data_IF_737566912586
#
_entry.id   IF_737566912586
#
_cell.length_a   1.000
_cell.length_b   1.000
_cell.length_c   1.000
_cell.angle_alpha   90.00
_cell.angle_beta   90.00
_cell.angle_gamma   90.00
#
_symmetry.space_group_name_H-M   'P 1'
#
loop_
_entity.id
_entity.type
_entity.pdbx_description
1 polymer ?
#
# COMPACT_ATOMS: atom_id res chain seq x y z
N UNK A 1 39.38 -16.97 17.81
CA UNK A 1 38.66 -15.55 16.70
C UNK A 1 38.07 -16.19 15.58
N UNK A 2 36.98 -15.48 15.82
CA UNK A 2 35.60 -15.29 14.54
C UNK A 2 35.62 -14.15 14.62
N UNK A 3 36.03 -13.37 14.23
CA UNK A 3 35.23 -11.55 13.53
C UNK A 3 34.44 -11.94 12.37
N UNK A 4 32.96 -12.21 12.92
CA UNK A 4 32.17 -11.55 11.32
C UNK A 4 30.97 -11.10 11.64
N UNK A 5 30.53 -9.80 11.49
CA UNK A 5 29.41 -8.88 11.60
C UNK A 5 29.07 -8.32 12.64
N UNK A 6 29.10 -7.59 13.43
CA UNK A 6 28.61 -6.20 13.35
C UNK A 6 27.43 -5.69 12.47
N UNK A 7 26.63 -6.39 11.97
CA UNK A 7 25.23 -6.07 10.58
C UNK A 7 24.61 -5.02 11.17
N UNK A 8 24.86 -3.70 10.78
CA UNK A 8 23.38 -2.89 11.65
C UNK A 8 22.10 -3.39 11.90
N UNK A 9 22.02 -3.50 13.09
CA UNK A 9 20.60 -3.24 13.99
C UNK A 9 20.61 -1.49 13.45
N UNK A 10 19.37 -1.63 12.68
CA UNK A 10 18.70 -0.16 12.57
C UNK A 10 18.09 0.30 13.80
N UNK A 11 17.52 1.41 13.71
CA UNK A 11 17.06 1.68 14.74
C UNK A 11 15.94 0.86 15.04
N UNK A 12 15.87 0.42 16.72
CA UNK A 12 14.85 -0.38 17.16
C UNK A 12 13.62 0.39 16.48
N UNK A 13 12.70 -0.58 15.80
CA UNK A 13 11.31 -0.27 15.40
C UNK A 13 10.34 0.29 16.80
N UNK A 14 10.14 1.07 17.10
CA UNK A 14 8.52 1.55 17.74
C UNK A 14 7.32 0.37 17.19
N UNK A 15 7.29 -0.59 17.60
CA UNK A 15 6.43 -1.94 17.45
C UNK A 15 4.77 -1.39 18.11
N UNK A 16 5.01 -0.64 19.03
CA UNK A 16 3.73 0.25 19.93
C UNK A 16 3.22 0.97 18.97
N UNK A 17 4.13 1.91 18.65
CA UNK A 17 3.28 2.92 17.52
C UNK A 17 3.44 2.47 16.35
N UNK A 18 4.01 0.79 15.66
CA UNK A 18 3.70 0.85 14.23
C UNK A 18 2.15 -0.29 14.40
N UNK A 19 1.75 -0.77 15.95
CA UNK A 19 1.00 -1.86 15.82
C UNK A 19 -0.63 -0.78 16.29
N UNK A 20 -0.36 0.67 16.95
CA UNK A 20 -1.06 1.66 17.11
C UNK A 20 -1.54 1.99 15.76
N UNK A 21 -0.54 2.45 14.69
CA UNK A 21 -1.15 2.84 13.46
C UNK A 21 -1.94 1.38 12.13
N UNK A 22 -1.25 0.27 12.45
CA UNK A 22 -1.90 -0.65 11.67
C UNK A 22 -3.17 -1.07 12.24
N UNK A 23 -3.65 -1.00 13.70
CA UNK A 23 -4.78 -0.58 14.02
C UNK A 23 -5.80 0.83 14.03
N UNK A 24 -5.22 1.97 13.59
CA UNK A 24 -6.04 2.62 12.50
C UNK A 24 -6.27 2.43 11.12
N UNK A 25 -5.44 2.00 10.80
CA UNK A 25 -5.50 1.48 8.99
C UNK A 25 -6.86 0.50 8.88
N UNK A 26 -6.60 -0.32 9.89
CA UNK A 26 -7.59 -1.43 9.85
C UNK A 26 -8.76 -0.66 10.08
N UNK A 27 -8.71 -0.01 11.14
CA UNK A 27 -10.51 0.92 11.10
C UNK A 27 -10.48 1.46 9.82
N UNK A 28 -9.99 2.59 9.63
CA UNK A 28 -10.13 3.46 8.14
C UNK A 28 -10.66 2.37 6.59
N UNK A 29 -9.70 1.28 6.77
CA UNK A 29 -10.09 0.52 5.67
C UNK A 29 -11.65 -0.07 5.61
N UNK A 30 -12.20 -0.76 6.95
CA UNK A 30 -13.17 -1.34 7.55
C UNK A 30 -14.21 -0.35 7.30
N UNK A 31 -14.33 0.81 7.60
CA UNK A 31 -15.04 2.21 7.33
C UNK A 31 -15.11 2.08 5.89
N UNK A 32 -14.27 2.03 4.73
CA UNK A 32 -14.46 2.88 3.83
C UNK A 32 -14.89 1.28 2.85
N UNK A 33 -14.38 0.07 3.24
CA UNK A 33 -14.64 -1.44 2.49
C UNK A 33 -15.64 -2.10 3.43
N UNK A 34 -16.84 -2.43 2.56
CA UNK A 34 -17.94 -3.79 3.18
C UNK A 34 -17.16 -4.95 3.16
N UNK A 35 -17.40 -5.20 4.28
CA UNK A 35 -16.70 -6.79 4.61
C UNK A 35 -14.92 -6.80 4.25
N UNK A 36 -14.46 -5.53 5.02
CA UNK A 36 -12.80 -5.04 5.11
C UNK A 36 -12.53 -6.10 5.98
N UNK A 37 -12.66 -6.67 6.42
CA UNK A 37 -11.91 -8.11 7.68
C UNK A 37 -10.96 -9.15 7.19
N UNK A 38 -12.12 -9.06 5.64
CA UNK A 38 -12.46 -10.44 4.94
C UNK A 38 -10.23 -10.45 3.66
N UNK A 39 -10.15 -8.64 3.69
CA UNK A 39 -9.16 -8.29 3.26
C UNK A 39 -7.78 -8.34 3.81
N UNK A 40 -6.69 -8.74 3.71
CA UNK A 40 -5.37 -8.88 4.16
C UNK A 40 -5.17 -7.37 3.49
N UNK A 41 -4.18 -6.28 4.81
CA UNK A 41 -3.76 -4.96 4.40
C UNK A 41 -2.26 -4.81 4.73
N UNK A 42 -2.27 -3.30 3.95
CA UNK A 42 -0.87 -3.36 4.21
C UNK A 42 -1.22 -1.72 3.50
N UNK A 43 0.38 -0.30 4.06
CA UNK A 43 0.45 0.93 3.42
C UNK A 43 1.24 0.39 1.84
N UNK A 44 0.55 1.34 1.54
CA UNK A 44 1.75 1.98 -0.43
C UNK A 44 1.56 3.45 -0.21
N UNK A 45 2.06 3.67 -0.71
CA UNK A 45 2.20 4.62 -1.91
C UNK A 45 1.58 4.88 -2.93
N UNK A 46 1.88 6.43 -4.27
CA UNK A 46 1.76 6.67 -5.11
C UNK A 46 2.42 7.96 -5.64
N UNK A 47 3.15 7.93 -6.61
CA UNK A 47 3.65 9.32 -6.95
C UNK A 47 3.14 9.83 -8.08
N UNK A 48 2.08 9.39 -8.62
CA UNK A 48 0.99 10.05 -9.35
C UNK A 48 -0.48 10.54 -8.84
N UNK A 49 -0.26 11.52 -8.19
CA UNK A 49 -1.30 12.26 -7.07
C UNK A 49 -2.20 13.01 -8.20
N UNK A 50 -1.60 13.00 -9.42
CA UNK A 50 -2.62 14.03 -10.68
C UNK A 50 -3.16 13.95 -10.88
N UNK A 51 -3.72 12.21 -10.70
CA UNK A 51 -4.81 11.24 -11.19
C UNK A 51 -5.46 10.76 -10.10
N UNK A 52 -5.27 11.62 -8.77
CA UNK A 52 -6.45 11.23 -7.67
C UNK A 52 -6.96 12.33 -7.46
N UNK A 53 -8.44 12.28 -7.82
CA UNK A 53 -9.39 13.11 -7.66
C UNK A 53 -10.63 12.52 -6.05
N UNK A 54 -9.55 12.14 -5.09
CA UNK A 54 -10.32 11.83 -4.01
C UNK A 54 -9.66 13.49 -3.28
N UNK A 55 -10.92 14.50 -2.75
CA UNK A 55 -11.02 15.73 -2.23
C UNK A 55 -10.71 15.12 -1.14
N UNK A 56 -9.61 14.79 -0.72
CA UNK A 56 -9.07 15.35 0.98
C UNK A 56 -7.24 15.88 0.87
N UNK A 57 -6.79 15.24 -0.29
CA UNK A 57 -5.12 15.52 -1.00
C UNK A 57 -4.87 16.95 -1.01
N UNK A 58 -6.07 17.93 -1.27
CA UNK A 58 -5.98 19.48 -1.67
C UNK A 58 -4.99 19.85 -0.85
N UNK A 59 -4.36 19.84 0.13
CA UNK A 59 -3.22 20.26 0.85
C UNK A 59 -2.16 20.08 0.89
N UNK A 60 -1.67 18.66 0.39
CA UNK A 60 -0.06 18.02 0.48
C UNK A 60 1.13 19.14 -0.84
N UNK A 61 1.59 19.23 -0.05
CA UNK A 61 2.99 20.04 -1.12
C UNK A 61 3.87 18.82 -1.24
N UNK A 62 3.25 17.44 -0.26
CA UNK A 62 4.44 16.30 -1.67
C UNK A 62 3.37 15.54 -3.03
N UNK A 63 4.70 15.06 -3.53
CA UNK A 63 4.28 14.14 -4.57
C UNK A 63 3.74 13.15 -4.48
N UNK A 64 3.43 12.36 -3.59
CA UNK A 64 2.70 11.18 -2.70
C UNK A 64 1.47 11.13 -2.56
N UNK A 65 0.37 9.83 -3.02
CA UNK A 65 -0.70 9.59 -2.59
C UNK A 65 -0.34 8.55 -1.43
N UNK A 66 -0.86 8.34 -0.29
CA UNK A 66 -0.45 7.49 1.07
C UNK A 66 -2.14 6.68 0.41
N UNK A 67 -1.79 5.44 0.39
CA UNK A 67 -2.34 4.24 0.47
C UNK A 67 -2.88 3.39 1.39
N UNK A 68 -3.88 2.69 1.81
CA UNK A 68 -4.47 1.36 2.37
C UNK A 68 -4.71 0.37 1.64
N UNK A 69 -3.83 -0.42 1.17
CA UNK A 69 -4.54 -1.66 -0.20
C UNK A 69 -4.24 -2.43 0.92
N UNK A 70 -5.91 -3.33 0.62
CA UNK A 70 -5.94 -4.28 0.73
C UNK A 70 -6.30 -5.53 -0.33
N UNK A 71 -6.57 -6.55 0.16
CA UNK A 71 -6.14 -7.65 -0.90
C UNK A 71 -7.06 -9.40 -0.85
N UNK A 72 -7.75 -9.76 -1.46
CA UNK A 72 -8.55 -10.68 -1.04
C UNK A 72 -7.84 -11.67 -2.03
N UNK A 73 -7.26 -12.82 -1.03
CA UNK A 73 -6.66 -13.87 -2.74
C UNK A 73 -7.99 -15.09 -3.51
N UNK A 74 -8.73 -14.92 -2.37
CA UNK A 74 -9.70 -16.15 -2.96
C UNK A 74 -10.90 -15.20 -4.06
N UNK A 75 -11.34 -13.93 -3.50
CA UNK A 75 -11.82 -13.31 -4.61
C UNK A 75 -10.88 -12.65 -5.77
N UNK A 76 -10.16 -12.42 -5.89
CA UNK A 76 -8.94 -12.04 -6.60
C UNK A 76 -8.80 -10.56 -6.91
N UNK A 77 -9.20 -9.90 -5.52
CA UNK A 77 -9.46 -8.26 -5.76
C UNK A 77 -8.59 -7.26 -4.67
N UNK A 78 -7.71 -6.59 -5.48
CA UNK A 78 -7.20 -5.58 -4.68
C UNK A 78 -8.30 -4.15 -4.34
N UNK A 79 -8.17 -3.66 -3.52
CA UNK A 79 -8.88 -2.61 -3.18
C UNK A 79 -7.90 -1.49 -2.59
N UNK A 80 -7.75 -0.41 -3.35
CA UNK A 80 -6.51 0.71 -2.84
C UNK A 80 -7.74 1.67 -1.92
N UNK A 81 -7.37 2.65 -0.92
CA UNK A 81 -8.43 3.39 0.02
C UNK A 81 -7.05 4.18 -0.26
N UNK A 82 -7.19 5.51 -0.43
CA UNK A 82 -6.65 6.89 -0.29
C UNK A 82 -6.27 7.62 1.52
N UNK A 83 -5.46 8.13 2.20
CA UNK A 83 -5.58 8.36 3.34
C UNK A 83 -4.82 9.30 3.46
N UNK A 84 -4.90 10.30 4.46
CA UNK A 84 -3.73 11.17 5.06
C UNK A 84 -2.54 10.42 5.77
N UNK A 85 -1.52 11.08 6.02
CA UNK A 85 -0.06 9.84 6.38
C UNK A 85 -0.45 9.79 8.34
N UNK A 86 -1.29 10.87 8.49
CA UNK A 86 -1.13 10.75 9.81
C UNK A 86 -2.60 9.90 10.20
N UNK A 87 -3.24 9.39 9.56
CA UNK A 87 -4.28 8.67 9.01
C UNK A 87 -5.43 8.94 9.82
N UNK A 88 -5.31 10.22 9.86
CA UNK A 88 -6.78 11.19 10.38
C UNK A 88 -8.10 10.79 9.46
N UNK A 89 -7.98 10.46 8.61
CA UNK A 89 -9.55 10.19 7.40
C UNK A 89 -9.03 9.52 6.29
N UNK A 90 -9.92 9.13 5.41
CA UNK A 90 -9.68 8.24 4.12
C UNK A 90 -10.52 9.09 3.21
N UNK A 91 -10.45 8.54 1.66
CA UNK A 91 -10.85 9.11 0.76
C UNK A 91 -11.33 7.27 0.35
N UNK A 92 -12.70 7.88 -1.00
CA UNK A 92 -13.51 6.52 -1.16
C UNK A 92 -12.67 5.45 -1.85
N UNK A 93 -13.10 4.05 -1.77
CA UNK A 93 -12.28 2.71 -1.87
C UNK A 93 -12.59 2.66 -3.51
N UNK A 94 -11.20 2.12 -4.38
CA UNK A 94 -11.11 1.72 -5.37
C UNK A 94 -10.91 0.41 -5.88
N UNK A 95 -11.65 -0.52 -6.01
CA UNK A 95 -11.90 -1.69 -6.67
C UNK A 95 -11.32 -2.26 -7.73
N UNK A 96 -10.38 -3.43 -7.85
CA UNK A 96 -9.79 -4.10 -8.91
C UNK A 96 -9.90 -5.25 -9.03
N UNK A 97 -10.87 -5.79 -9.54
CA UNK A 97 -10.88 -7.22 -9.38
C UNK A 97 -10.29 -7.55 -10.53
N UNK A 98 -9.43 -9.26 -10.39
CA UNK A 98 -8.65 -9.47 -11.51
C UNK A 98 -9.36 -10.10 -13.11
N UNK A 99 -10.23 -10.31 -12.90
CA UNK A 99 -11.31 -10.57 -14.11
C UNK A 99 -11.23 -9.20 -15.25
N UNK A 100 -11.61 -8.10 -14.63
CA UNK A 100 -12.15 -7.17 -15.08
C UNK A 100 -10.80 -6.09 -15.07
N UNK A 101 -9.74 -6.09 -14.65
CA UNK A 101 -8.75 -5.44 -15.12
C UNK A 101 -8.13 -5.45 -16.53
N UNK A 102 -8.01 -4.47 -16.99
CA UNK A 102 -6.80 -4.88 -18.63
C UNK A 102 -5.52 -5.36 -18.16
N UNK A 103 -4.73 -5.01 -17.84
CA UNK A 103 -3.09 -4.98 -17.43
C UNK A 103 -2.73 -5.12 -15.82
N UNK A 104 -1.76 -5.90 -15.71
CA UNK A 104 -1.28 -5.20 -13.91
C UNK A 104 0.04 -6.70 -13.91
N UNK A 105 1.09 -5.85 -13.53
CA UNK A 105 2.25 -5.97 -13.31
C UNK A 105 2.97 -5.40 -12.21
N UNK A 106 4.35 -5.91 -11.98
CA UNK A 106 4.93 -5.42 -11.13
C UNK A 106 6.32 -5.10 -12.00
N UNK A 107 6.57 -3.64 -12.18
CA UNK A 107 7.60 -2.82 -11.87
C UNK A 107 9.01 -2.87 -11.47
N UNK A 108 10.29 -3.43 -11.87
CA UNK A 108 11.53 -3.36 -10.79
C UNK A 108 12.18 -2.61 -10.68
N UNK A 109 12.34 -1.59 -11.69
CA UNK A 109 12.98 -0.17 -12.16
C UNK A 109 12.45 0.96 -12.60
N UNK A 110 12.44 1.95 -12.49
CA UNK A 110 13.51 2.59 -11.11
C UNK A 110 13.03 2.40 -9.28
N UNK A 111 11.74 2.23 -9.71
CA UNK A 111 11.25 1.58 -8.35
C UNK A 111 10.23 0.39 -8.36
N UNK A 112 10.36 -0.33 -7.07
CA UNK A 112 9.46 -1.64 -7.52
C UNK A 112 7.99 -1.35 -7.20
N UNK A 113 7.25 -0.63 -7.93
CA UNK A 113 5.74 -0.13 -8.08
C UNK A 113 4.97 -1.62 -9.01
N UNK A 114 3.90 -1.38 -8.24
CA UNK A 114 2.63 -2.70 -8.57
C UNK A 114 1.75 -1.89 -9.30
N UNK A 115 1.72 -1.99 -10.92
CA UNK A 115 1.11 -1.30 -11.87
C UNK A 115 -0.29 -1.87 -12.32
N UNK A 116 -1.68 -1.12 -11.79
CA UNK A 116 -3.03 -1.74 -12.44
C UNK A 116 -3.23 -0.74 -13.32
N UNK A 117 -3.75 -1.90 -14.36
CA UNK A 117 -4.15 -0.71 -15.39
C UNK A 117 -6.22 -1.45 -15.54
N UNK A 118 -7.39 -0.46 -14.72
CA UNK A 118 -8.07 -1.31 -15.12
C UNK A 118 -8.78 -1.02 -16.23
N UNK A 119 -8.30 0.41 -16.65
CA UNK A 119 -8.77 0.19 -18.27
C UNK A 119 -7.95 1.14 -19.60
N UNK A 120 -7.79 1.30 -20.69
CA UNK A 120 -6.96 1.93 -21.48
C UNK A 120 -6.44 3.17 -20.96
N UNK A 121 -7.23 4.00 -20.35
CA UNK A 121 -6.60 5.65 -19.65
C UNK A 121 -6.45 5.73 -18.67
N UNK A 122 -6.68 4.69 -17.94
CA UNK A 122 -5.79 5.07 -16.58
C UNK A 122 -5.41 4.13 -15.86
N UNK A 123 -4.39 4.08 -14.71
CA UNK A 123 -3.59 3.24 -14.43
C UNK A 123 -3.55 3.80 -12.52
N UNK A 124 -3.38 2.30 -11.83
CA UNK A 124 -2.86 3.05 -10.55
C UNK A 124 -1.41 2.13 -10.04
N UNK A 125 -0.25 3.31 -9.71
CA UNK A 125 1.10 2.68 -8.77
C UNK A 125 0.86 2.42 -7.64
N UNK A 126 1.24 1.32 -6.99
CA UNK A 126 1.21 1.12 -5.67
C UNK A 126 2.43 0.71 -5.50
N UNK A 127 3.26 1.80 -4.79
CA UNK A 127 4.38 1.75 -4.39
C UNK A 127 4.45 0.88 -2.47
N UNK A 128 5.77 0.05 -2.36
CA UNK A 128 5.60 -0.44 -0.74
C UNK A 128 6.86 -0.02 -0.12
N UNK A 129 6.75 1.16 0.65
CA UNK A 129 8.10 1.44 1.55
C UNK A 129 8.94 0.42 1.82
N UNK A 130 9.86 -0.14 1.82
CA UNK A 130 10.89 -1.21 2.00
C UNK A 130 11.50 -0.70 3.51
N UNK A 131 10.88 0.42 4.02
CA UNK A 131 11.36 1.19 5.27
C UNK A 131 10.92 2.08 6.21
N UNK A 132 11.46 2.97 7.21
CA UNK A 132 10.76 3.49 8.04
C UNK A 132 11.14 4.85 7.27
N UNK A 133 10.43 5.40 6.51
CA UNK A 133 10.96 7.17 5.15
C UNK A 133 10.24 8.02 6.49
N UNK A 134 10.52 8.90 6.38
CA UNK A 134 9.95 10.28 6.89
C UNK A 134 8.79 10.05 7.29
N UNK A 135 8.26 9.86 8.40
CA UNK A 135 7.14 9.74 9.20
C UNK A 135 6.10 11.02 8.37
N UNK A 136 6.75 12.13 8.33
CA UNK A 136 5.73 13.10 8.25
C UNK A 136 4.86 13.04 6.44
N UNK A 137 5.66 12.09 5.94
CA UNK A 137 5.41 11.99 4.51
C UNK A 137 4.56 10.37 4.33
N UNK A 138 4.62 9.63 4.73
CA UNK A 138 4.67 8.02 5.48
C UNK A 138 3.49 7.70 6.84
N UNK A 139 3.31 7.06 6.10
CA UNK A 139 2.20 5.99 7.79
C UNK A 139 3.47 4.88 8.38
N UNK A 140 3.92 5.38 9.50
CA UNK A 140 4.90 4.77 10.48
C UNK A 140 4.80 3.37 10.65
N UNK A 141 4.57 2.21 9.72
CA UNK A 141 4.33 0.71 10.11
C UNK A 141 5.36 -0.12 9.32
N UNK A 142 5.49 -1.40 10.72
CA UNK A 142 6.80 -2.23 9.98
C UNK A 142 6.00 -3.52 9.30
N UNK A 143 6.20 -3.87 8.19
CA UNK A 143 5.06 -4.28 7.52
C UNK A 143 5.79 -5.68 6.11
N UNK A 144 7.06 -5.89 6.61
CA UNK A 144 7.78 -7.17 5.97
C UNK A 144 6.83 -8.37 5.12
N UNK A 145 6.15 -8.44 6.10
CA UNK A 145 5.33 -9.88 6.22
C UNK A 145 3.91 -10.03 5.22
N UNK A 146 3.63 -8.67 5.46
CA UNK A 146 2.26 -8.41 4.87
C UNK A 146 3.06 -7.73 3.13
N UNK A 147 4.31 -6.81 3.20
CA UNK A 147 4.58 -6.66 1.64
C UNK A 147 4.76 -7.85 0.86
N UNK A 148 5.70 -8.94 1.69
CA UNK A 148 6.05 -10.46 1.09
C UNK A 148 4.77 -11.03 0.68
N UNK A 149 4.21 -11.07 1.31
CA UNK A 149 2.78 -11.99 1.08
C UNK A 149 1.76 -11.25 0.14
N UNK A 150 1.69 -9.94 0.14
CA UNK A 150 1.14 -9.04 -1.31
C UNK A 150 1.93 -9.29 -2.56
N UNK A 151 3.03 -9.53 -2.28
CA UNK A 151 4.20 -9.50 -3.64
C UNK A 151 3.73 -10.84 -4.34
N UNK A 152 3.81 -11.79 -3.61
CA UNK A 152 3.48 -13.51 -3.58
C UNK A 152 2.11 -13.61 -4.65
N UNK A 153 0.95 -12.99 -3.85
CA UNK A 153 -0.51 -12.80 -4.38
C UNK A 153 -0.15 -11.91 -5.66
N UNK A 154 0.48 -11.05 -5.85
CA UNK A 154 0.32 -10.34 -6.67
C UNK A 154 0.86 -10.84 -7.83
N UNK A 155 2.33 -11.37 -7.96
CA UNK A 155 2.71 -12.12 -8.68
C UNK A 155 1.63 -13.51 -9.38
N UNK A 156 1.12 -14.33 -8.26
CA UNK A 156 1.02 -15.42 -8.85
C UNK A 156 -0.50 -15.71 -9.58
N UNK A 157 -1.39 -14.70 -8.55
CA UNK A 157 -2.39 -14.93 -9.14
C UNK A 157 -3.04 -13.52 -9.56
N UNK A 158 -2.58 -12.12 -9.23
CA UNK A 158 -3.35 -10.78 -9.78
C UNK A 158 -2.59 -10.52 -11.10
N UNK A 159 -1.74 -11.13 -11.25
CA UNK A 159 -0.65 -10.48 -12.36
C UNK A 159 -1.57 -10.60 -13.70
N UNK A 160 -1.59 -9.75 -14.46
CA UNK A 160 -2.36 -9.62 -16.30
C UNK A 160 -1.58 -9.33 -16.80
N UNK A 161 -1.14 -10.05 -17.93
CA UNK A 161 -0.40 -9.07 -19.25
C UNK A 161 -1.10 -8.70 -20.45
#
# INVERSE_FOLDING_TARGET
MGLFGNLFKGPQVDMAKSDANRKKMRALFNQAVENGEDYKILFGFTEDVSRFNYGIVHGSKTKIGNLIVGWNESRQTIVVVPTAPDLSGCGDAAFYQRSEILKAYQNKFPTNAFIIYPDRKSYIGIEVCDWLEDEKLYVYVSQDEEVKAFTEFFLKQFQKK
#
